data_IF_296165727156
#
_entry.id   IF_296165727156
#
_cell.length_a   1.000
_cell.length_b   1.000
_cell.length_c   1.000
_cell.angle_alpha   90.00
_cell.angle_beta   90.00
_cell.angle_gamma   90.00
#
_symmetry.space_group_name_H-M   'P 1'
#
loop_
_entity.id
_entity.type
_entity.pdbx_description
1 polymer ?
#
# COMPACT_ATOMS: atom_id res chain seq x y z
N UNK A 1 -6.16 12.78 6.03
CA UNK A 1 -5.96 11.95 7.23
C UNK A 1 -4.28 11.26 7.15
N UNK A 2 -3.78 11.14 8.38
CA UNK A 2 -2.76 10.47 8.45
C UNK A 2 -2.88 9.25 9.61
N UNK A 3 -2.18 8.26 9.07
CA UNK A 3 -2.40 6.87 10.25
C UNK A 3 -0.53 6.79 10.22
N UNK A 4 -0.34 6.50 11.39
CA UNK A 4 1.33 6.23 11.86
C UNK A 4 1.45 4.80 12.87
N UNK A 5 2.25 4.52 13.25
CA UNK A 5 2.85 3.22 14.46
C UNK A 5 1.57 2.52 14.48
N UNK A 6 1.06 2.24 15.74
CA UNK A 6 0.32 1.23 15.80
C UNK A 6 -1.12 1.30 14.67
N UNK A 7 -1.26 2.19 14.71
CA UNK A 7 -2.55 2.65 13.31
C UNK A 7 -2.33 2.50 11.89
N UNK A 8 -1.08 2.48 11.59
CA UNK A 8 -0.61 1.87 9.78
C UNK A 8 -0.79 0.36 9.50
N UNK A 9 -2.20 0.04 9.66
CA UNK A 9 -2.45 -1.48 9.49
C UNK A 9 -2.94 -1.24 8.14
N UNK A 10 -2.86 -2.68 7.71
CA UNK A 10 -3.49 -3.29 6.43
C UNK A 10 -5.36 -2.31 6.26
N UNK A 11 -5.64 -2.49 6.92
CA UNK A 11 -6.92 -2.30 7.21
C UNK A 11 -7.32 -0.68 7.16
N UNK A 12 -6.52 -0.12 7.54
CA UNK A 12 -6.59 1.61 8.20
C UNK A 12 -6.28 2.00 6.42
N UNK A 13 -4.98 1.69 6.01
CA UNK A 13 -4.65 1.95 4.83
C UNK A 13 -5.65 1.75 3.66
N UNK A 14 -6.70 0.73 4.05
CA UNK A 14 -7.43 0.63 2.84
C UNK A 14 -8.98 1.75 3.11
N UNK A 15 -9.07 1.77 4.09
CA UNK A 15 -9.96 2.56 4.58
C UNK A 15 -9.89 4.01 3.60
N UNK A 16 -8.13 4.36 4.28
CA UNK A 16 -7.68 5.63 4.00
C UNK A 16 -7.80 6.26 2.43
N UNK A 17 -7.37 4.99 1.58
CA UNK A 17 -7.83 4.62 0.12
C UNK A 17 -9.28 5.10 -0.76
N UNK A 18 -10.10 4.51 0.46
CA UNK A 18 -11.52 4.49 0.26
C UNK A 18 -12.15 5.90 0.67
N UNK A 19 -11.66 6.47 1.39
CA UNK A 19 -12.65 7.50 1.98
C UNK A 19 -11.73 9.05 1.32
N UNK A 20 -10.46 9.10 0.61
CA UNK A 20 -9.75 10.28 0.40
C UNK A 20 -9.46 10.02 -1.24
N UNK A 21 -9.42 10.73 -2.09
CA UNK A 21 -9.05 11.10 -3.37
C UNK A 21 -7.89 10.85 -3.45
N UNK A 22 -6.53 10.94 -2.61
CA UNK A 22 -5.19 11.16 -2.65
C UNK A 22 -4.81 10.24 -1.51
N UNK A 23 -3.89 9.64 -1.49
CA UNK A 23 -3.25 8.84 -0.85
C UNK A 23 -1.80 8.65 -0.93
N UNK A 24 -0.81 8.98 -0.01
CA UNK A 24 0.40 8.92 0.17
C UNK A 24 1.18 7.78 0.50
N UNK A 25 1.38 6.55 0.36
CA UNK A 25 2.14 5.65 1.46
C UNK A 25 3.86 5.57 1.51
N UNK A 26 3.50 5.47 2.54
CA UNK A 26 5.60 5.84 3.00
C UNK A 26 5.59 4.57 4.31
N UNK A 27 6.47 3.77 3.50
CA UNK A 27 6.60 2.85 4.28
C UNK A 27 7.40 1.64 3.56
N UNK A 28 7.86 -0.24 3.93
CA UNK A 28 9.10 -0.32 3.81
C UNK A 28 8.39 -0.80 2.78
N UNK A 29 8.97 -1.25 1.09
CA UNK A 29 8.37 -1.93 0.08
C UNK A 29 9.12 -3.30 -0.01
N UNK A 30 8.51 -4.21 -0.03
CA UNK A 30 9.61 -5.87 0.49
C UNK A 30 9.35 -6.07 -1.04
N UNK A 31 10.08 -6.76 -1.80
CA UNK A 31 9.60 -7.50 -3.41
C UNK A 31 10.74 -9.21 -2.31
N UNK A 32 9.36 -9.77 -2.46
CA UNK A 32 9.95 -10.99 -2.31
C UNK A 32 10.21 -12.06 -3.39
N UNK A 33 11.77 -12.44 -3.17
CA UNK A 33 12.43 -13.08 -4.46
C UNK A 33 11.89 -14.42 -4.62
N UNK A 34 11.29 -14.83 -4.33
CA UNK A 34 10.24 -16.32 -4.19
C UNK A 34 9.19 -15.89 -5.08
N UNK A 35 8.31 -14.91 -4.57
CA UNK A 35 7.27 -14.03 -5.31
C UNK A 35 7.79 -12.83 -6.13
N UNK A 36 8.02 -12.99 -6.99
CA UNK A 36 8.79 -11.73 -7.83
C UNK A 36 7.94 -10.48 -8.04
N UNK A 37 6.34 -11.47 -8.63
CA UNK A 37 4.91 -10.69 -9.27
C UNK A 37 4.09 -10.33 -8.19
N UNK A 38 4.96 -10.42 -6.17
CA UNK A 38 3.66 -9.81 -5.53
C UNK A 38 4.79 -9.06 -4.51
N UNK A 39 5.07 -7.66 -5.24
CA UNK A 39 5.40 -7.04 -4.27
C UNK A 39 4.40 -5.91 -3.46
N UNK A 40 4.70 -5.84 -2.00
CA UNK A 40 4.14 -5.64 -0.75
C UNK A 40 4.67 -4.62 -0.02
N UNK A 41 3.43 -3.74 0.37
CA UNK A 41 3.83 -3.02 1.89
C UNK A 41 4.06 -3.47 2.81
N UNK A 42 4.76 -3.24 3.72
CA UNK A 42 4.75 -3.99 5.12
C UNK A 42 4.04 -3.09 5.81
N UNK A 43 2.72 -3.50 6.69
CA UNK A 43 2.43 -2.91 7.54
C UNK A 43 2.56 -3.11 8.86
N UNK A 44 1.69 -2.65 9.91
CA UNK A 44 2.16 -2.88 11.03
C UNK A 44 1.55 -4.38 11.48
N UNK A 45 0.67 -4.99 10.95
CA UNK A 45 0.10 -6.32 11.04
C UNK A 45 -0.19 -6.96 10.50
N UNK A 46 -0.11 -6.60 8.81
CA UNK A 46 0.12 -7.64 8.15
C UNK A 46 0.84 -6.71 6.64
N UNK A 47 0.66 -7.44 5.19
CA UNK A 47 1.17 -6.72 3.80
C UNK A 47 -0.13 -6.10 3.47
N UNK A 48 0.05 -4.93 2.55
CA UNK A 48 -0.48 -4.16 1.89
C UNK A 48 -0.15 -4.76 0.42
N UNK A 49 -0.76 -5.19 -0.32
CA UNK A 49 -0.56 -6.16 -1.78
C UNK A 49 -1.03 -5.02 -2.77
N UNK A 50 -0.88 -5.05 -4.00
CA UNK A 50 -1.61 -4.39 -5.02
C UNK A 50 -2.72 -5.04 -5.15
N UNK A 51 -2.80 -6.14 -4.91
CA UNK A 51 -3.93 -6.95 -5.35
C UNK A 51 -5.30 -6.45 -4.15
N UNK A 52 -5.00 -6.56 -3.47
CA UNK A 52 -5.64 -5.88 -2.07
C UNK A 52 -6.42 -4.43 -2.27
N UNK A 53 -5.52 -3.60 -3.05
CA UNK A 53 -5.85 -2.59 -3.63
C UNK A 53 -6.43 -2.69 -4.85
N UNK A 54 -6.80 -2.85 -6.31
CA UNK A 54 -7.28 -3.27 -7.15
C UNK A 54 -8.90 -3.78 -6.90
N UNK A 55 -8.70 -4.82 -5.59
CA UNK A 55 -10.21 -5.74 -5.44
C UNK A 55 -11.06 -4.84 -4.60
N UNK A 56 -10.60 -3.69 -3.95
CA UNK A 56 -11.27 -2.99 -3.31
C UNK A 56 -12.39 -1.78 -4.40
N UNK A 57 -13.29 -1.63 -3.97
CA UNK A 57 -14.16 -0.34 -4.46
C UNK A 57 -13.90 0.97 -3.50
N UNK A 58 -12.71 1.82 -4.67
CA UNK A 58 -11.66 2.95 -4.19
C UNK A 58 -12.49 4.00 -5.11
N UNK A 59 -13.63 4.42 -4.58
CA UNK A 59 -15.00 5.67 -5.92
C UNK A 59 -14.35 6.50 -6.04
N UNK A 60 -13.28 7.12 -5.15
CA UNK A 60 -12.82 8.34 -5.29
C UNK A 60 -10.52 8.89 -5.42
N UNK A 61 -10.81 7.09 -6.01
CA UNK A 61 -9.20 7.04 -6.03
C UNK A 61 -8.44 8.02 -7.56
N UNK A 62 -8.31 8.74 -7.73
CA UNK A 62 -7.26 9.34 -8.89
C UNK A 62 -6.34 9.17 -9.15
N UNK A 63 -5.18 8.93 -7.81
CA UNK A 63 -3.63 8.44 -8.03
C UNK A 63 -3.64 8.06 -6.84
N UNK A 64 -2.68 7.45 -6.65
CA UNK A 64 -1.63 6.62 -5.25
C UNK A 64 -0.39 6.93 -5.75
N UNK A 65 0.42 7.60 -5.04
CA UNK A 65 2.00 7.51 -5.03
C UNK A 65 2.76 6.77 -4.13
N UNK A 66 3.47 5.98 -4.75
CA UNK A 66 4.07 4.70 -3.84
C UNK A 66 5.77 5.32 -3.66
N UNK A 67 5.90 5.84 -2.22
CA UNK A 67 7.48 6.09 -1.91
C UNK A 67 7.79 5.01 -0.75
N UNK A 68 8.68 3.84 -1.81
CA UNK A 68 8.67 2.49 -0.48
C UNK A 68 9.87 2.26 -1.35
N UNK A 69 10.69 1.85 -0.79
CA UNK A 69 12.04 1.11 -1.15
C UNK A 69 11.74 -0.44 -2.12
N UNK A 70 12.42 -0.28 -3.30
CA UNK A 70 12.10 -0.76 -3.89
C UNK A 70 10.92 -0.94 -4.73
N UNK A 71 10.31 0.40 -5.37
CA UNK A 71 8.97 0.13 -5.67
C UNK A 71 8.70 -0.13 -6.81
N UNK A 72 9.98 0.19 -8.11
CA UNK A 72 10.47 -0.26 -9.20
C UNK A 72 11.83 -0.21 -9.15
N UNK A 73 11.83 -1.90 -9.00
CA UNK A 73 13.60 -2.50 -9.25
C UNK A 73 13.25 -3.10 -10.61
N UNK A 74 12.73 -2.76 -12.13
CA UNK A 74 13.46 -3.86 -12.73
C UNK A 74 14.89 -3.78 -12.97
N UNK A 75 15.25 -4.92 -12.91
CA UNK A 75 16.72 -5.52 -13.62
C UNK A 75 17.19 -4.49 -15.18
#
# INVERSE_FOLDING_TARGET
TTISGNAATRAGALKALQTNTWVHLVCHGKQDRTQPYNPHLVMKNEHLTLLDIMERDIPHAEFAFLSACHTAVDD
#
